data_IF_896673240433
#
_entry.id   IF_896673240433
#
_cell.length_a   1.000
_cell.length_b   1.000
_cell.length_c   1.000
_cell.angle_alpha   90.00
_cell.angle_beta   90.00
_cell.angle_gamma   90.00
#
_symmetry.space_group_name_H-M   'P 1'
#
loop_
_entity.id
_entity.type
_entity.pdbx_description
1 polymer ?
#
# COMPACT_ATOMS: atom_id res chain seq x y z
N UNK A 1 1.46 1.30 5.33
CA UNK A 1 0.25 1.68 3.74
C UNK A 1 -0.95 0.89 4.18
N UNK A 2 -1.67 1.70 3.74
CA UNK A 2 -3.00 1.86 3.99
C UNK A 2 -3.52 2.05 5.09
N UNK A 3 -4.11 1.31 5.92
CA UNK A 3 -5.14 1.76 7.45
C UNK A 3 -4.21 0.73 8.40
N UNK A 4 -3.31 0.44 7.98
CA UNK A 4 -2.41 -0.34 8.79
C UNK A 4 -1.65 0.71 10.01
N UNK A 5 -2.13 0.41 11.04
CA UNK A 5 -2.05 0.76 12.68
C UNK A 5 -0.63 0.16 13.02
N UNK A 6 0.40 1.54 13.96
CA UNK A 6 1.48 1.07 14.56
C UNK A 6 1.36 0.69 16.16
N UNK A 7 0.38 1.87 16.79
CA UNK A 7 -0.10 2.37 17.87
C UNK A 7 -0.64 0.66 18.48
N UNK A 8 0.03 -0.04 19.83
CA UNK A 8 -0.24 -1.18 20.57
C UNK A 8 0.16 -2.36 19.20
N UNK A 9 0.67 -1.95 18.45
CA UNK A 9 1.70 -3.54 18.09
C UNK A 9 2.96 -3.19 17.50
N UNK A 10 3.41 -2.10 18.15
CA UNK A 10 5.00 -1.40 17.52
C UNK A 10 6.51 -2.64 18.27
N UNK A 11 5.73 -3.69 18.98
CA UNK A 11 7.10 -4.58 19.28
C UNK A 11 7.00 -5.56 17.96
N UNK A 12 5.66 -5.61 17.12
CA UNK A 12 6.15 -6.44 16.07
C UNK A 12 6.05 -5.98 14.52
N UNK A 13 6.01 -4.42 14.28
CA UNK A 13 5.73 -3.74 13.04
C UNK A 13 6.17 -2.51 13.36
N UNK A 14 7.39 -2.44 14.77
CA UNK A 14 7.99 -1.06 14.98
C UNK A 14 7.21 0.01 14.95
N UNK A 15 7.65 0.90 15.39
CA UNK A 15 7.43 1.95 15.83
C UNK A 15 7.18 3.79 14.83
N UNK A 16 8.25 2.93 13.72
CA UNK A 16 8.81 4.53 12.88
C UNK A 16 8.13 4.23 11.55
N UNK A 17 7.72 5.33 11.29
CA UNK A 17 6.76 5.56 10.00
C UNK A 17 7.96 6.74 8.99
N UNK A 18 8.72 6.39 7.86
CA UNK A 18 8.92 7.88 6.83
C UNK A 18 8.42 8.08 5.67
N UNK A 19 7.16 6.83 5.75
CA UNK A 19 6.76 7.23 4.08
C UNK A 19 5.61 6.55 4.21
N UNK A 20 4.48 6.95 4.11
CA UNK A 20 3.20 5.68 4.39
C UNK A 20 2.41 6.23 3.12
N UNK A 21 1.96 4.90 2.34
CA UNK A 21 1.29 4.60 1.34
C UNK A 21 -0.07 4.75 1.24
N UNK A 22 -0.57 5.54 0.77
CA UNK A 22 -2.28 5.20 0.93
C UNK A 22 -3.34 6.06 -0.46
N UNK A 23 -4.41 5.66 -0.83
CA UNK A 23 -5.16 6.34 -1.36
C UNK A 23 -6.79 6.42 -0.65
N UNK A 24 -7.47 7.75 -1.60
CA UNK A 24 -9.14 8.09 -0.68
C UNK A 24 -9.41 7.45 -0.02
N UNK A 25 -9.95 6.02 -0.31
CA UNK A 25 -10.79 4.59 0.02
C UNK A 25 -10.00 4.22 1.58
N UNK A 26 -8.28 4.43 1.38
CA UNK A 26 -7.74 3.95 2.58
C UNK A 26 -7.16 4.89 3.46
N UNK A 27 -7.06 5.81 3.65
CA UNK A 27 -6.42 6.92 3.64
C UNK A 27 -6.64 6.90 5.76
N UNK A 28 -5.36 7.93 6.31
CA UNK A 28 -5.28 8.04 7.22
C UNK A 28 -5.09 9.29 8.09
N UNK A 29 -5.27 9.70 8.93
CA UNK A 29 -4.57 11.02 9.41
C UNK A 29 -2.85 10.28 9.60
N UNK A 30 -1.75 11.48 9.27
CA UNK A 30 -0.68 10.92 9.55
C UNK A 30 0.40 12.29 10.66
N UNK A 31 1.59 11.52 11.23
CA UNK A 31 2.14 12.51 12.12
C UNK A 31 2.91 13.47 11.17
N UNK A 32 3.33 14.72 11.67
CA UNK A 32 4.27 16.07 10.81
C UNK A 32 5.76 15.29 10.00
N UNK A 33 5.69 14.57 10.59
CA UNK A 33 7.05 13.28 10.25
C UNK A 33 7.27 12.24 9.44
N UNK A 34 6.13 11.93 8.42
CA UNK A 34 5.71 11.63 7.71
C UNK A 34 5.69 11.70 6.43
N UNK A 35 6.20 11.22 5.51
CA UNK A 35 5.72 11.76 4.29
C UNK A 35 4.55 11.14 3.64
N UNK A 36 3.32 11.45 3.25
CA UNK A 36 2.04 10.49 2.45
C UNK A 36 2.68 10.21 1.15
N UNK A 37 2.60 9.53 0.38
CA UNK A 37 2.96 8.79 -0.80
C UNK A 37 1.19 8.71 -1.12
N UNK A 38 0.87 9.26 -2.13
CA UNK A 38 -0.41 9.38 -2.88
C UNK A 38 -0.34 8.15 -4.04
N UNK A 39 -1.14 6.74 -3.94
CA UNK A 39 -1.82 5.98 -5.25
C UNK A 39 -2.89 7.02 -5.40
N UNK A 40 -2.35 7.55 -7.41
CA UNK A 40 -3.98 7.77 -7.72
C UNK A 40 -4.45 6.86 -8.74
N UNK A 41 -5.38 5.84 -8.32
CA UNK A 41 -6.14 5.08 -9.36
C UNK A 41 -6.84 5.49 -10.30
N UNK A 42 -7.27 6.77 -9.88
CA UNK A 42 -8.13 7.92 -10.63
C UNK A 42 -7.93 9.61 -10.76
N UNK A 43 -8.42 10.14 -11.79
CA UNK A 43 -8.12 11.67 -11.33
C UNK A 43 -9.05 12.07 -10.74
N UNK A 44 -9.84 11.58 -9.96
CA UNK A 44 -10.68 12.03 -8.75
C UNK A 44 -9.56 12.26 -7.04
N UNK A 45 -8.49 11.31 -7.46
CA UNK A 45 -8.03 11.01 -6.12
C UNK A 45 -6.86 12.06 -5.92
N UNK A 46 -6.19 12.47 -6.76
CA UNK A 46 -5.46 13.93 -7.10
C UNK A 46 -6.14 14.81 -7.00
N UNK A 47 -7.83 14.96 -7.25
CA UNK A 47 -8.49 15.85 -6.68
C UNK A 47 -8.79 16.02 -5.23
N UNK A 48 -8.98 14.78 -4.80
CA UNK A 48 -8.99 14.37 -3.41
C UNK A 48 -7.86 15.01 -2.53
N UNK A 49 -6.16 14.80 -3.18
CA UNK A 49 -5.59 15.17 -2.35
C UNK A 49 -5.43 17.13 -1.46
N UNK A 50 -5.58 17.16 -2.67
CA UNK A 50 -5.82 19.19 -2.70
C UNK A 50 -7.03 19.41 -1.25
N UNK A 51 -8.05 18.65 -2.45
CA UNK A 51 -9.16 19.04 -1.29
C UNK A 51 -9.33 18.99 0.20
N UNK A 52 -8.67 17.32 0.51
CA UNK A 52 -8.38 16.87 2.14
C UNK A 52 -7.76 17.73 2.98
N UNK A 53 -6.75 18.41 1.85
CA UNK A 53 -5.57 19.28 2.42
C UNK A 53 -6.05 20.37 2.56
N UNK A 54 -7.04 21.01 2.42
CA UNK A 54 -7.62 22.83 2.21
C UNK A 54 -9.22 22.75 2.59
N UNK A 55 -9.93 22.22 1.42
CA UNK A 55 -11.28 22.83 1.40
C UNK A 55 -12.52 22.03 2.23
N UNK A 56 -12.06 20.18 1.93
CA UNK A 56 -12.97 19.06 2.43
C UNK A 56 -14.32 18.97 1.80
N UNK A 57 -14.35 19.60 0.19
CA UNK A 57 -14.97 19.49 -0.59
C UNK A 57 -15.21 18.22 -0.42
N UNK A 58 -14.80 17.33 -1.26
CA UNK A 58 -14.49 15.84 -1.53
C UNK A 58 -14.96 14.94 -0.75
N UNK A 59 -15.88 14.48 -0.38
CA UNK A 59 -16.62 13.36 0.76
C UNK A 59 -17.06 12.32 0.58
N UNK A 60 -16.87 11.46 -1.01
CA UNK A 60 -17.44 10.97 -1.48
C UNK A 60 -17.03 10.30 -2.91
N UNK A 61 -16.33 8.79 -3.24
CA UNK A 61 -15.51 8.54 -4.27
C UNK A 61 -17.07 7.60 -5.09
N UNK A 62 -17.00 6.40 -4.87
CA UNK A 62 -17.65 5.15 -5.01
C UNK A 62 -18.12 4.70 -3.80
N UNK A 63 -17.46 4.96 -2.48
CA UNK A 63 -17.51 4.50 -0.77
C UNK A 63 -17.23 6.31 -0.40
N UNK A 64 -17.87 6.62 0.71
CA UNK A 64 -17.65 7.83 1.76
C UNK A 64 -16.10 7.62 1.74
N UNK A 65 -15.53 8.87 1.97
CA UNK A 65 -14.06 9.10 2.01
C UNK A 65 -13.54 10.42 2.92
N UNK A 66 -12.43 10.39 3.53
CA UNK A 66 -11.69 11.61 4.55
C UNK A 66 -12.08 12.74 4.02
N UNK A 67 -12.93 13.47 4.47
CA UNK A 67 -13.01 14.99 3.38
C UNK A 67 -11.98 15.95 4.34
N UNK A 68 -11.24 15.67 5.44
CA UNK A 68 -10.19 16.08 5.71
C UNK A 68 -9.52 15.25 6.25
N UNK A 69 -7.83 15.56 5.95
CA UNK A 69 -7.14 14.79 7.51
C UNK A 69 -5.76 15.23 7.02
N UNK A 70 -5.19 15.03 8.22
CA UNK A 70 -4.02 15.90 9.01
C UNK A 70 -2.20 14.72 7.87
N UNK A 71 -1.93 15.97 7.64
CA UNK A 71 -0.58 15.45 7.13
C UNK A 71 -0.01 16.37 6.54
N UNK A 72 1.17 16.61 6.50
CA UNK A 72 2.28 17.79 6.27
C UNK A 72 2.22 17.83 4.57
N UNK A 73 1.58 19.17 4.07
CA UNK A 73 1.50 19.49 2.94
C UNK A 73 2.89 19.53 2.03
N UNK A 74 3.66 19.52 2.73
CA UNK A 74 5.41 19.73 2.11
C UNK A 74 6.12 18.70 1.73
N UNK A 75 5.30 17.44 2.36
CA UNK A 75 5.73 16.02 2.40
C UNK A 75 4.52 14.76 1.58
N UNK A 76 4.05 15.59 0.39
CA UNK A 76 3.28 14.90 0.09
C UNK A 76 3.72 14.28 -1.37
N UNK A 77 3.90 12.88 -1.82
CA UNK A 77 4.55 12.42 -2.66
C UNK A 77 3.55 12.11 -3.67
N UNK A 78 3.41 11.91 -5.09
CA UNK A 78 2.29 11.41 -5.42
C UNK A 78 3.43 10.06 -6.73
N UNK A 79 2.80 8.81 -6.78
CA UNK A 79 2.67 8.07 -7.43
C UNK A 79 2.57 7.82 -8.82
N UNK A 80 3.81 8.48 -9.10
CA UNK A 80 3.16 8.47 -11.13
C UNK A 80 2.53 7.29 -11.70
N UNK A 81 1.46 7.80 -11.98
CA UNK A 81 0.76 6.96 -13.14
C UNK A 81 1.39 5.71 -14.16
N UNK A 82 2.26 6.66 -14.85
CA UNK A 82 3.57 5.91 -15.68
C UNK A 82 4.03 4.80 -14.93
N UNK A 83 4.81 5.07 -13.84
CA UNK A 83 5.42 4.17 -12.87
C UNK A 83 4.29 2.91 -12.51
N UNK A 84 2.91 2.87 -12.54
CA UNK A 84 2.35 2.35 -11.89
C UNK A 84 1.85 1.70 -13.34
N UNK A 85 2.06 2.17 -14.50
CA UNK A 85 1.94 1.59 -15.37
C UNK A 85 2.77 0.47 -15.85
N UNK A 86 4.23 0.85 -15.60
CA UNK A 86 5.15 0.19 -15.73
C UNK A 86 5.05 -1.07 -14.93
N UNK A 87 5.09 -1.06 -13.85
CA UNK A 87 5.04 -1.94 -12.69
C UNK A 87 3.94 -3.35 -13.03
N UNK A 88 2.40 -2.73 -13.46
CA UNK A 88 1.82 -3.50 -13.98
C UNK A 88 1.82 -4.10 -15.47
N UNK A 89 2.39 -3.76 -16.57
CA UNK A 89 2.83 -4.33 -17.89
C UNK A 89 4.14 -4.93 -17.59
N UNK A 90 5.18 -4.48 -17.17
CA UNK A 90 6.69 -5.09 -16.91
C UNK A 90 6.83 -6.21 -15.94
N UNK A 91 6.05 -6.19 -14.70
CA UNK A 91 6.30 -6.71 -13.66
C UNK A 91 5.51 -8.13 -13.35
N UNK A 92 3.70 -7.37 -13.16
CA UNK A 92 2.83 -8.33 -13.69
C UNK A 92 1.91 -8.95 -14.56
N UNK A 93 2.74 -8.62 -16.00
CA UNK A 93 2.56 -8.95 -17.03
C UNK A 93 1.05 -9.17 -17.83
N UNK A 94 0.49 -8.09 -17.11
CA UNK A 94 -0.68 -7.84 -17.23
C UNK A 94 -1.37 -8.40 -16.24
N UNK A 95 -1.29 -9.70 -15.39
CA UNK A 95 -2.07 -10.26 -14.52
C UNK A 95 -2.88 -9.78 -13.30
N UNK A 96 -4.03 -9.82 -13.18
CA UNK A 96 -5.19 -9.01 -12.48
C UNK A 96 -5.70 -7.66 -13.25
N UNK A 97 -6.47 -7.03 -12.80
CA UNK A 97 -6.81 -5.87 -12.94
C UNK A 97 -5.72 -5.05 -13.01
N UNK A 98 -5.28 -4.48 -11.84
CA UNK A 98 -4.10 -3.47 -11.76
C UNK A 98 -3.22 -4.01 -10.27
N UNK A 99 -2.35 -3.84 -10.02
CA UNK A 99 -1.32 -4.23 -8.83
C UNK A 99 -1.94 -3.30 -7.77
N UNK A 100 -1.38 -4.27 -6.83
CA UNK A 100 -2.30 -4.09 -5.01
C UNK A 100 -1.20 -2.94 -4.57
N UNK A 101 -1.22 -2.71 -3.64
CA UNK A 101 -0.69 -1.12 -2.94
C UNK A 101 0.61 -1.46 -2.26
N UNK A 102 0.55 -3.23 -1.99
CA UNK A 102 1.36 -3.94 -1.24
C UNK A 102 2.31 -3.63 -2.33
N UNK A 103 2.24 -4.77 -3.81
CA UNK A 103 2.87 -5.07 -4.60
C UNK A 103 3.88 -3.28 -5.34
N UNK A 104 2.82 -2.26 -5.33
CA UNK A 104 3.29 -1.19 -6.11
C UNK A 104 4.53 -0.90 -5.22
N UNK A 105 3.93 -0.37 -3.61
CA UNK A 105 5.03 -0.26 -2.63
C UNK A 105 6.56 -1.36 -2.64
N UNK A 106 6.39 -1.97 -3.33
CA UNK A 106 7.71 -2.99 -3.04
C UNK A 106 8.64 -2.63 -4.05
N UNK A 107 7.63 -2.06 -5.22
CA UNK A 107 8.19 -2.10 -6.62
C UNK A 107 9.15 -0.54 -6.32
N UNK A 108 8.29 0.65 -5.72
CA UNK A 108 8.64 1.89 -5.85
C UNK A 108 10.03 1.36 -4.47
N UNK A 109 10.07 0.77 -3.40
CA UNK A 109 11.20 0.85 -2.67
C UNK A 109 12.12 0.38 -3.36
N UNK A 110 12.29 -0.60 -4.43
CA UNK A 110 12.93 -1.69 -5.02
C UNK A 110 13.85 -0.70 -6.53
N UNK A 111 13.01 0.65 -6.48
CA UNK A 111 13.80 1.70 -7.37
C UNK A 111 14.63 3.19 -7.07
N UNK A 112 14.29 3.30 -5.38
CA UNK A 112 14.58 4.04 -4.72
C UNK A 112 15.43 3.75 -3.58
N UNK A 113 15.98 2.40 -2.86
CA UNK A 113 16.85 2.10 -1.97
C UNK A 113 17.78 1.36 -2.46
N UNK A 114 18.78 0.88 -1.63
CA UNK A 114 19.73 0.64 -2.36
C UNK A 114 19.73 -1.18 -1.74
N UNK A 115 19.01 -1.54 -0.57
CA UNK A 115 18.91 -2.38 0.08
C UNK A 115 17.13 -2.49 0.36
N UNK A 116 16.28 -3.45 0.50
CA UNK A 116 14.88 -3.49 0.67
C UNK A 116 14.84 -4.74 1.56
N UNK A 117 14.01 -5.01 2.70
CA UNK A 117 13.77 -5.77 3.54
C UNK A 117 12.20 -5.68 3.53
N UNK A 118 11.34 -7.02 3.55
CA UNK A 118 10.10 -6.80 3.43
C UNK A 118 9.44 -7.95 4.57
N UNK A 119 8.10 -7.28 5.10
CA UNK A 119 7.79 -7.61 6.12
C UNK A 119 6.12 -7.57 6.07
N UNK A 120 5.41 -8.81 6.52
CA UNK A 120 3.52 -8.46 6.72
C UNK A 120 3.35 -8.52 4.68
N UNK A 121 4.00 -9.36 4.04
CA UNK A 121 3.70 -9.89 3.12
C UNK A 121 3.47 -11.42 2.50
N UNK A 122 2.52 -11.79 2.27
CA UNK A 122 1.91 -13.21 1.95
C UNK A 122 0.72 -13.95 2.81
N UNK A 123 0.15 -15.15 2.57
CA UNK A 123 -0.27 -15.47 3.92
C UNK A 123 0.39 -16.03 5.17
N UNK A 124 0.10 -16.00 6.10
CA UNK A 124 0.54 -16.69 7.54
C UNK A 124 0.86 -18.40 7.08
N UNK A 125 1.41 -18.18 7.76
CA UNK A 125 2.12 -20.30 7.97
C UNK A 125 0.61 -21.20 7.79
N UNK A 126 -0.62 -20.66 8.26
CA UNK A 126 -1.41 -21.39 7.81
C UNK A 126 -2.40 -21.31 6.22
N UNK A 127 -1.95 -20.36 5.53
CA UNK A 127 -2.63 -20.08 4.25
C UNK A 127 -3.71 -19.18 4.50
N UNK A 128 -3.79 -18.03 5.89
CA UNK A 128 -4.40 -17.13 6.25
C UNK A 128 -4.25 -16.01 5.68
N UNK A 129 -4.84 -14.68 4.97
CA UNK A 129 -4.87 -13.99 4.35
C UNK A 129 -5.59 -12.81 5.50
N UNK A 130 -4.59 -12.51 6.78
CA UNK A 130 -5.48 -11.38 7.81
C UNK A 130 -4.73 -10.22 7.95
N UNK A 131 -5.29 -8.99 8.04
CA UNK A 131 -4.40 -7.93 8.97
C UNK A 131 -3.53 -8.27 10.49
N UNK A 132 -2.88 -8.30 10.48
CA UNK A 132 -2.23 -7.63 11.88
C UNK A 132 -3.11 -7.13 12.85
N UNK A 133 -3.80 -6.49 12.84
CA UNK A 133 -4.60 -5.66 13.61
C UNK A 133 -6.18 -5.62 14.00
N UNK A 134 -5.96 -6.35 12.98
CA UNK A 134 -7.91 -7.27 13.30
C UNK A 134 -8.13 -8.36 13.14
N UNK A 135 -9.02 -8.53 13.64
CA UNK A 135 -9.89 -10.26 13.92
C UNK A 135 -10.77 -10.43 12.56
N UNK A 136 -10.48 -10.13 11.35
CA UNK A 136 -11.02 -10.06 10.24
C UNK A 136 -11.10 -11.29 9.25
N UNK A 137 -12.76 -11.91 9.98
CA UNK A 137 -12.67 -13.43 9.48
C UNK A 137 -12.94 -13.79 8.03
N UNK A 138 -12.93 -12.55 7.20
CA UNK A 138 -12.84 -12.42 5.57
C UNK A 138 -11.66 -11.55 5.50
N UNK A 139 -10.42 -11.88 5.41
CA UNK A 139 -9.26 -11.42 5.03
C UNK A 139 -8.97 -11.92 4.15
N UNK A 140 -8.99 -12.34 3.33
CA UNK A 140 -9.05 -13.45 1.94
C UNK A 140 -9.55 -12.83 1.17
N UNK A 141 -10.98 -11.50 1.50
CA UNK A 141 -11.55 -11.23 0.11
C UNK A 141 -11.27 -10.22 -0.67
N UNK A 142 -10.31 -9.52 -1.40
CA UNK A 142 -9.04 -9.11 -1.69
C UNK A 142 -9.02 -10.13 -2.63
N UNK A 143 -8.91 -11.49 -2.32
CA UNK A 143 -8.40 -12.56 -3.26
C UNK A 143 -9.86 -13.01 -4.32
N UNK A 144 -10.88 -13.13 -3.34
CA UNK A 144 -12.42 -13.44 -4.31
C UNK A 144 -12.67 -12.22 -5.28
N UNK A 145 -12.30 -11.06 -5.03
CA UNK A 145 -12.87 -9.74 -5.97
C UNK A 145 -11.75 -10.16 -7.47
N UNK A 146 -10.79 -10.67 -7.43
CA UNK A 146 -9.78 -10.59 -8.28
C UNK A 146 -9.61 -9.24 -9.38
N UNK A 147 -9.69 -8.50 -8.35
CA UNK A 147 -8.86 -7.01 -8.55
C UNK A 147 -7.43 -7.43 -8.85
N UNK A 148 -6.52 -7.85 -8.18
CA UNK A 148 -5.47 -8.37 -8.05
C UNK A 148 -5.53 -9.83 -8.34
N UNK A 149 -3.81 -10.10 -8.81
CA UNK A 149 -3.46 -11.78 -8.76
C UNK A 149 -2.62 -11.70 -7.82
N UNK A 150 -2.93 -11.56 -6.25
CA UNK A 150 -2.16 -11.77 -5.17
C UNK A 150 -1.64 -13.22 -5.49
N UNK A 151 -1.58 -14.02 -5.84
CA UNK A 151 -0.72 -15.44 -6.14
C UNK A 151 0.04 -15.29 -6.92
N UNK A 152 -0.02 -14.43 -8.04
CA UNK A 152 0.94 -13.92 -9.14
C UNK A 152 2.23 -12.98 -8.46
N UNK A 153 1.56 -12.09 -7.58
CA UNK A 153 2.59 -11.08 -6.52
C UNK A 153 3.13 -11.72 -6.15
N UNK A 154 2.62 -12.24 -5.18
CA UNK A 154 3.36 -13.47 -4.40
C UNK A 154 4.67 -13.47 -4.89
N UNK A 155 4.28 -14.72 -5.92
CA UNK A 155 5.51 -15.40 -7.04
C UNK A 155 6.32 -14.79 -7.50
N UNK A 156 5.98 -13.46 -8.08
CA UNK A 156 7.17 -12.57 -8.16
C UNK A 156 8.10 -12.26 -6.99
N UNK A 157 7.29 -11.75 -6.25
CA UNK A 157 8.19 -11.02 -4.55
C UNK A 157 8.66 -12.53 -4.25
N UNK A 158 8.08 -13.79 -4.00
CA UNK A 158 9.44 -14.72 -4.26
C UNK A 158 10.47 -14.87 -4.29
N UNK A 159 10.45 -14.77 -6.33
CA UNK A 159 11.51 -14.91 -6.91
C UNK A 159 12.66 -13.41 -6.77
N UNK A 160 12.01 -12.49 -6.62
CA UNK A 160 13.00 -10.90 -6.54
C UNK A 160 13.65 -11.61 -5.02
N UNK A 161 13.16 -12.44 -3.97
CA UNK A 161 14.03 -12.88 -2.80
C UNK A 161 15.10 -14.31 -3.16
N UNK A 162 14.36 -14.79 -3.62
CA UNK A 162 15.66 -15.73 -4.63
C UNK A 162 17.02 -15.22 -5.59
N UNK A 163 16.18 -14.52 -5.87
CA UNK A 163 17.51 -13.63 -6.42
C UNK A 163 18.40 -12.64 -6.05
N UNK A 164 18.13 -12.02 -4.86
CA UNK A 164 18.78 -12.15 -3.59
C UNK A 164 18.76 -10.00 -3.89
N UNK A 165 17.45 -9.88 -4.80
CA UNK A 165 16.91 -8.23 -4.55
C UNK A 165 16.23 -7.67 -3.34
N UNK A 166 15.68 -8.81 -2.81
CA UNK A 166 15.09 -8.29 -1.47
C UNK A 166 15.31 -9.26 -0.74
N UNK A 167 14.96 -9.11 1.14
CA UNK A 167 14.78 -9.86 1.83
C UNK A 167 13.51 -9.85 2.60
N UNK A 168 12.88 -11.46 2.50
CA UNK A 168 11.56 -11.12 2.78
C UNK A 168 11.49 -12.02 4.66
N UNK A 169 11.06 -11.52 5.40
CA UNK A 169 10.68 -12.14 6.59
C UNK A 169 9.43 -12.45 7.30
N UNK A 170 8.67 -13.57 7.14
CA UNK A 170 7.87 -14.46 6.81
C UNK A 170 7.13 -14.63 7.91
N UNK A 171 7.54 -13.77 8.60
CA UNK A 171 6.72 -13.51 10.51
C UNK A 171 6.42 -15.53 10.50
N UNK A 172 5.47 -15.14 11.84
CA UNK A 172 4.94 -16.61 12.42
C UNK A 172 4.07 -17.40 12.32
#
# INVERSE_FOLDING_TARGET
MNMAPTSGFEEDVGSQTTHHVMYPESAIDLDNTTSLLLIPFKTLDLQWITSALTTGSIKHTYIPVQSRIKANKNRVLIYSPTFFKYVYDAWLESHGRYPSTGFLSLLFAIHICDKVNVYGFGADQYGNWHHYWEENHQGGAFRHTGVHDADYEYNVTLLLAEKHKIKIFKGF
#
